data_IF_477419085873
#
_entry.id   IF_477419085873
#
_cell.length_a   1.000
_cell.length_b   1.000
_cell.length_c   1.000
_cell.angle_alpha   90.00
_cell.angle_beta   90.00
_cell.angle_gamma   90.00
#
_symmetry.space_group_name_H-M   'P 1'
#
loop_
_entity.id
_entity.type
_entity.pdbx_description
1 polymer ?
#
# COMPACT_ATOMS: atom_id res chain seq x y z
N UNK A 1 -11.82 -15.39 5.66
CA UNK A 1 -12.12 -14.11 5.63
C UNK A 1 -10.71 -13.14 5.83
N UNK A 2 -10.46 -12.40 5.54
CA UNK A 2 -8.87 -11.15 5.41
C UNK A 2 -9.27 -10.67 6.90
N UNK A 3 -10.33 -11.06 7.81
CA UNK A 3 -10.62 -10.55 9.26
C UNK A 3 -9.91 -11.73 9.93
N UNK A 4 -10.29 -12.76 9.73
CA UNK A 4 -9.52 -13.88 10.59
C UNK A 4 -7.59 -14.18 9.72
N UNK A 5 -7.29 -13.39 8.86
CA UNK A 5 -5.48 -13.73 8.29
C UNK A 5 -5.52 -12.46 9.39
N UNK A 6 -5.84 -11.47 9.31
CA UNK A 6 -5.07 -10.52 9.72
C UNK A 6 -5.50 -10.35 11.59
N UNK A 7 -6.69 -10.67 12.00
CA UNK A 7 -6.71 -11.05 13.29
C UNK A 7 -5.84 -12.49 14.19
N UNK A 8 -5.63 -13.04 13.87
CA UNK A 8 -4.37 -14.14 13.78
C UNK A 8 -3.00 -14.01 13.41
N UNK A 9 -2.63 -13.07 12.60
CA UNK A 9 -1.13 -12.20 12.52
C UNK A 9 -0.69 -11.90 13.59
N UNK A 10 0.57 -11.80 13.26
CA UNK A 10 1.49 -10.25 14.18
C UNK A 10 1.68 -9.40 13.72
N UNK A 11 0.36 -8.54 12.80
CA UNK A 11 0.51 -7.25 12.01
C UNK A 11 0.28 -6.53 13.37
N UNK A 12 -0.48 -6.17 14.48
CA UNK A 12 0.09 -5.42 15.12
C UNK A 12 1.14 -5.22 15.96
N UNK A 13 1.81 -6.64 16.48
CA UNK A 13 3.44 -6.90 17.21
C UNK A 13 4.21 -5.69 16.01
N UNK A 14 3.95 -6.13 14.77
CA UNK A 14 5.13 -5.86 13.68
C UNK A 14 4.66 -3.93 13.48
N UNK A 15 3.53 -3.59 13.61
CA UNK A 15 3.40 -2.20 13.06
C UNK A 15 3.84 -1.57 14.94
N UNK A 16 3.58 -1.92 15.76
CA UNK A 16 3.67 -1.58 17.06
C UNK A 16 5.55 -1.32 17.47
N UNK A 17 6.19 -2.39 16.86
CA UNK A 17 7.58 -2.27 17.05
C UNK A 17 8.53 -1.66 16.06
N UNK A 18 7.71 -1.34 15.23
CA UNK A 18 8.12 -0.24 14.08
C UNK A 18 8.67 -1.01 12.72
N UNK A 19 8.58 -2.46 12.93
CA UNK A 19 8.66 -3.60 11.58
C UNK A 19 7.80 -3.94 10.57
N UNK A 20 7.96 -2.21 10.26
CA UNK A 20 7.13 -1.75 8.88
C UNK A 20 7.12 -2.73 7.65
N UNK A 21 8.35 -3.26 7.17
CA UNK A 21 8.46 -4.20 6.30
C UNK A 21 7.97 -5.31 6.71
N UNK A 22 7.90 -6.14 7.76
CA UNK A 22 7.28 -7.19 8.24
C UNK A 22 5.55 -7.44 7.97
N UNK A 23 5.12 -5.83 8.63
CA UNK A 23 4.25 -5.76 8.68
C UNK A 23 3.27 -5.56 7.23
N UNK A 24 4.16 -5.19 6.62
CA UNK A 24 4.12 -5.23 5.00
C UNK A 24 3.83 -6.88 4.32
N UNK A 25 4.95 -7.36 4.81
CA UNK A 25 4.73 -9.03 4.28
C UNK A 25 3.09 -9.76 4.73
N UNK A 26 2.94 -9.12 6.02
CA UNK A 26 1.54 -10.23 6.78
C UNK A 26 0.17 -9.17 5.81
N UNK A 27 0.02 -8.12 5.53
CA UNK A 27 -0.90 -7.52 4.50
C UNK A 27 -0.87 -8.46 3.18
N UNK A 28 0.75 -8.33 2.36
CA UNK A 28 0.58 -9.02 1.20
C UNK A 28 -0.09 -10.56 1.07
N UNK A 29 0.30 -11.34 2.44
CA UNK A 29 0.18 -12.31 2.32
C UNK A 29 -1.50 -12.56 3.09
N UNK A 30 -1.89 -11.59 3.25
CA UNK A 30 -3.28 -11.15 3.47
C UNK A 30 -4.34 -11.27 2.22
N UNK A 31 -3.55 -10.82 1.44
CA UNK A 31 -4.00 -10.30 0.13
C UNK A 31 -4.03 -11.31 -0.67
N UNK A 32 -3.59 -12.51 -0.76
CA UNK A 32 -2.77 -13.65 -2.14
C UNK A 32 -3.80 -14.29 -1.85
N UNK A 33 -4.92 -14.58 -0.98
CA UNK A 33 -6.02 -15.71 -1.06
C UNK A 33 -7.10 -15.52 -1.47
N UNK A 34 -7.27 -13.77 -1.47
CA UNK A 34 -8.96 -13.30 -1.67
C UNK A 34 -8.70 -12.95 -2.96
N UNK A 35 -9.94 -13.50 -3.47
CA UNK A 35 -10.14 -13.35 -5.12
C UNK A 35 -10.66 -11.99 -4.93
N UNK A 36 -11.92 -11.73 -4.32
CA UNK A 36 -12.35 -10.14 -4.46
C UNK A 36 -11.81 -9.30 -2.71
N UNK A 37 -10.76 -8.67 -2.88
CA UNK A 37 -10.03 -7.79 -1.60
C UNK A 37 -11.48 -6.42 -1.37
N UNK A 38 -11.80 -6.26 -2.30
CA UNK A 38 -12.58 -4.84 -2.27
C UNK A 38 -14.16 -5.41 -1.48
N UNK A 39 -14.53 -6.40 -2.11
CA UNK A 39 -15.43 -7.24 -1.00
C UNK A 39 -15.45 -7.68 0.50
N UNK A 40 -14.55 -7.78 0.76
CA UNK A 40 -14.36 -8.52 2.22
C UNK A 40 -14.55 -6.98 3.07
N UNK A 41 -15.48 -7.22 4.15
CA UNK A 41 -15.56 -6.06 5.40
C UNK A 41 -14.41 -5.69 5.91
N UNK A 42 -13.14 -6.06 5.73
CA UNK A 42 -12.35 -5.86 6.12
C UNK A 42 -11.09 -5.01 5.48
N UNK A 43 -11.50 -5.04 4.20
CA UNK A 43 -10.95 -4.52 3.40
C UNK A 43 -10.71 -3.01 3.69
N UNK A 44 -11.69 -2.27 4.23
CA UNK A 44 -11.40 -0.64 4.92
C UNK A 44 -10.22 -0.91 5.86
N UNK A 45 -10.49 -1.67 7.07
CA UNK A 45 -9.50 -1.71 7.89
C UNK A 45 -8.42 -1.71 7.72
N UNK A 46 -7.99 -2.75 6.60
CA UNK A 46 -6.58 -3.20 5.92
C UNK A 46 -6.15 -2.50 5.30
N UNK A 47 -6.40 -1.64 4.90
CA UNK A 47 -6.36 -0.60 3.95
C UNK A 47 -5.70 0.66 4.76
N UNK A 48 -6.69 0.92 6.18
CA UNK A 48 -6.24 2.13 7.06
C UNK A 48 -4.54 1.68 7.75
N UNK A 49 -4.86 0.45 7.74
CA UNK A 49 -3.46 -0.27 8.36
C UNK A 49 -2.03 -0.15 7.33
N UNK A 50 -2.13 -0.13 6.13
CA UNK A 50 -1.61 -0.38 5.24
C UNK A 50 -1.35 1.17 4.85
N UNK A 51 -1.80 2.45 4.78
CA UNK A 51 -1.75 3.67 5.06
C UNK A 51 -1.04 4.04 6.61
N UNK A 52 -1.04 3.86 7.51
CA UNK A 52 -0.44 3.66 8.84
C UNK A 52 0.97 3.14 8.82
N UNK A 53 0.89 2.35 8.58
CA UNK A 53 2.81 1.60 7.94
C UNK A 53 2.77 2.58 7.15
N UNK A 54 2.82 3.16 5.66
CA UNK A 54 3.45 3.78 4.71
C UNK A 54 3.76 5.24 5.31
N UNK A 55 2.80 5.67 6.15
CA UNK A 55 3.10 7.23 6.83
C UNK A 55 4.50 7.51 7.91
N UNK A 56 4.81 5.48 8.21
CA UNK A 56 5.87 5.89 9.14
C UNK A 56 7.37 5.57 8.07
N UNK A 57 7.30 5.34 6.58
CA UNK A 57 7.93 6.35 5.24
C UNK A 57 9.02 4.67 5.24
N UNK A 58 9.01 3.64 5.46
CA UNK A 58 9.85 2.75 4.95
C UNK A 58 9.06 1.82 3.84
N UNK A 59 8.14 1.42 3.23
CA UNK A 59 7.76 0.73 3.01
C UNK A 59 7.00 1.34 1.82
N UNK A 60 6.86 2.30 0.77
CA UNK A 60 6.75 3.00 -0.35
C UNK A 60 6.28 2.08 -1.60
N UNK A 61 7.15 0.92 -1.86
CA UNK A 61 7.64 -0.28 -2.61
C UNK A 61 6.62 -0.85 -2.48
N UNK A 62 6.67 -1.66 -1.41
CA UNK A 62 5.68 -2.63 -1.14
C UNK A 62 4.26 -2.25 -1.16
N UNK A 63 3.55 -1.17 -0.58
CA UNK A 63 2.19 -0.37 -0.86
C UNK A 63 2.21 -0.02 -2.32
N UNK A 64 2.93 -0.06 -2.97
CA UNK A 64 2.89 0.12 -4.51
C UNK A 64 2.30 -0.99 -5.17
N UNK A 65 3.34 -2.25 -4.79
CA UNK A 65 2.92 -3.41 -4.92
C UNK A 65 1.13 -4.11 -4.72
N UNK A 66 1.15 -3.81 -3.63
CA UNK A 66 -0.07 -4.32 -2.96
C UNK A 66 -1.32 -3.83 -3.70
N UNK A 67 -0.94 -2.27 -3.87
CA UNK A 67 -2.37 -0.95 -4.62
C UNK A 67 -2.33 -1.85 -6.37
N UNK A 68 -0.88 -2.19 -6.92
CA UNK A 68 -1.46 -2.58 -8.11
C UNK A 68 -2.03 -4.06 -8.39
N UNK A 69 -2.10 -5.07 -7.44
CA UNK A 69 -2.87 -6.20 -7.06
C UNK A 69 -4.31 -5.45 -6.97
N UNK A 70 -4.52 -4.76 -6.09
CA UNK A 70 -5.70 -4.29 -6.00
C UNK A 70 -6.68 -3.61 -7.34
N UNK A 71 -6.07 -2.78 -8.11
CA UNK A 71 -5.76 -2.09 -9.38
C UNK A 71 -6.12 -3.67 -10.37
N UNK A 72 -5.60 -4.67 -10.50
CA UNK A 72 -5.29 -5.33 -11.41
C UNK A 72 -6.95 -6.50 -11.05
N UNK A 73 -7.25 -6.24 -9.78
CA UNK A 73 -8.26 -7.30 -9.39
C UNK A 73 -9.42 -6.68 -9.94
N UNK A 74 -9.73 -5.23 -9.77
CA UNK A 74 -10.76 -4.74 -9.91
C UNK A 74 -11.19 -4.40 -11.31
N UNK A 75 -10.06 -4.05 -12.13
CA UNK A 75 -9.88 -4.21 -13.73
C UNK A 75 -10.39 -5.80 -14.32
N UNK A 76 -9.94 -6.96 -13.75
CA UNK A 76 -10.52 -8.32 -14.03
C UNK A 76 -11.74 -8.23 -13.84
N UNK A 77 -12.73 -7.55 -12.86
CA UNK A 77 -14.03 -7.86 -12.94
C UNK A 77 -14.66 -7.02 -13.21
N UNK A 78 -14.24 -5.52 -13.63
CA UNK A 78 -15.13 -4.38 -14.16
C UNK A 78 -15.47 -3.80 -13.23
N UNK A 79 -14.50 -3.67 -12.18
CA UNK A 79 -15.02 -2.95 -10.94
C UNK A 79 -14.42 -1.13 -10.98
N UNK A 80 -14.90 -0.34 -10.42
CA UNK A 80 -14.46 0.36 -9.67
C UNK A 80 -13.57 0.62 -8.58
N UNK A 81 -12.55 1.10 -8.81
CA UNK A 81 -11.61 0.73 -7.52
C UNK A 81 -12.64 2.15 -6.14
N UNK A 82 -12.21 1.27 -5.07
CA UNK A 82 -12.71 2.31 -4.02
C UNK A 82 -12.32 3.66 -4.24
N UNK A 83 -12.50 4.45 -3.39
CA UNK A 83 -12.17 6.09 -3.14
C UNK A 83 -11.17 5.79 -2.42
N UNK A 84 -11.05 4.83 -1.67
CA UNK A 84 -9.71 4.44 -0.22
C UNK A 84 -8.31 4.24 -1.30
N UNK A 85 -8.67 3.30 -2.23
CA UNK A 85 -7.66 3.33 -3.06
C UNK A 85 -6.99 3.81 -4.39
N UNK A 86 -8.20 4.70 -4.63
CA UNK A 86 -7.35 6.43 -5.34
C UNK A 86 -7.07 7.05 -4.52
N UNK A 87 -7.42 7.23 -3.52
CA UNK A 87 -6.37 7.99 -2.81
C UNK A 87 -4.82 7.58 -2.68
N UNK A 88 -4.96 6.27 -1.73
CA UNK A 88 -3.92 5.67 -1.66
C UNK A 88 -2.47 6.18 -2.81
N UNK A 89 -3.43 5.70 -4.41
CA UNK A 89 -2.42 6.51 -5.24
C UNK A 89 -2.31 6.98 -5.51
N UNK A 90 -2.62 8.42 -5.48
CA UNK A 90 -2.74 9.70 -5.53
C UNK A 90 -1.01 10.00 -4.69
N UNK A 91 -1.04 9.53 -2.87
CA UNK A 91 -0.45 10.32 -2.47
C UNK A 91 0.65 8.98 -2.78
N UNK A 92 0.87 8.16 -3.01
CA UNK A 92 1.94 7.52 -3.09
C UNK A 92 2.21 7.63 -4.53
N UNK A 93 1.89 8.22 -5.71
CA UNK A 93 2.60 8.68 -6.67
C UNK A 93 3.22 10.12 -6.36
N UNK A 94 2.49 10.97 -5.60
CA UNK A 94 2.76 12.33 -5.09
C UNK A 94 4.24 12.06 -4.80
N UNK A 95 4.33 11.50 -3.53
CA UNK A 95 5.38 11.10 -2.79
C UNK A 95 6.92 10.72 -3.64
N UNK A 96 6.44 9.52 -4.85
CA UNK A 96 7.31 9.27 -5.83
C UNK A 96 7.84 10.53 -6.05
N UNK A 97 7.14 11.57 -7.27
CA UNK A 97 7.43 12.68 -7.52
C UNK A 97 8.17 13.96 -6.65
N UNK A 98 7.88 13.61 -5.21
CA UNK A 98 8.46 14.60 -4.70
C UNK A 98 10.15 13.97 -4.11
N UNK A 99 10.03 12.66 -3.88
CA UNK A 99 11.84 12.48 -3.97
C UNK A 99 12.20 12.01 -5.36
N UNK A 100 11.85 11.83 -6.55
CA UNK A 100 12.62 12.14 -7.92
C UNK A 100 12.74 13.78 -7.72
N UNK A 101 11.80 14.88 -7.51
CA UNK A 101 12.63 16.42 -7.69
C UNK A 101 13.31 16.36 -6.59
N UNK A 102 13.13 16.39 -5.55
CA UNK A 102 14.42 16.16 -4.26
C UNK A 102 15.75 15.60 -4.78
N UNK A 103 15.76 14.81 -5.30
CA UNK A 103 16.66 13.33 -5.47
C UNK A 103 17.52 14.59 -6.87
N UNK A 104 16.74 15.36 -7.67
CA UNK A 104 17.12 15.91 -8.89
C UNK A 104 18.01 17.50 -8.34
N UNK A 105 16.85 18.21 -7.69
CA UNK A 105 18.01 19.02 -6.80
C UNK A 105 19.02 18.58 -6.09
N UNK A 106 19.16 17.81 -5.40
CA UNK A 106 20.35 17.81 -4.74
C UNK A 106 21.44 16.87 -5.28
N UNK A 107 21.35 16.42 -6.76
CA UNK A 107 22.26 15.89 -7.58
C UNK A 107 22.69 16.94 -8.79
N UNK A 108 22.75 17.88 -8.65
CA UNK A 108 22.76 19.11 -9.46
C UNK A 108 22.65 18.50 -11.03
N UNK A 109 21.92 17.81 -11.46
CA UNK A 109 21.83 17.31 -12.77
C UNK A 109 20.56 18.42 -13.48
N UNK A 110 21.51 19.67 -13.79
CA UNK A 110 20.50 20.33 -14.86
C UNK A 110 20.46 19.89 -16.37
N UNK A 111 19.27 19.65 -16.32
CA UNK A 111 19.19 19.53 -17.76
C UNK A 111 18.84 20.62 -18.69
N UNK A 112 19.83 21.16 -19.07
CA UNK A 112 19.73 22.26 -20.53
C UNK A 112 18.04 21.98 -20.99
N UNK A 113 17.62 22.63 -21.36
CA UNK A 113 16.01 22.53 -22.25
C UNK A 113 16.08 23.78 -23.35
#
# INVERSE_FOLDING_TARGET
>A
PLADALRNSKLPFYVRNGSHRRAMEVLDAALHGHEDPESDPNYVPFMEMLSLILYNGDSLVQADAILDKVKLHARAHGQALSPFAVTLDQALRQSALYRLQHTMEHSGVDFDV
#
